data_IF_246496537931
#
_entry.id   IF_246496537931
#
_cell.length_a   1.000
_cell.length_b   1.000
_cell.length_c   1.000
_cell.angle_alpha   90.00
_cell.angle_beta   90.00
_cell.angle_gamma   90.00
#
_symmetry.space_group_name_H-M   'P 1'
#
loop_
_entity.id
_entity.type
_entity.pdbx_description
1 polymer ?
#
# COMPACT_ATOMS: atom_id res chain seq x y z
N UNK A 1 -22.86 4.93 18.69
CA UNK A 1 -23.50 5.30 17.89
C UNK A 1 -24.48 4.29 17.39
N UNK A 2 -25.70 4.76 17.00
CA UNK A 2 -26.71 4.07 16.12
C UNK A 2 -26.52 3.58 14.61
N UNK A 3 -26.31 1.88 14.32
CA UNK A 3 -26.22 1.71 13.12
C UNK A 3 -26.58 2.80 11.78
N UNK A 4 -25.79 2.17 10.56
CA UNK A 4 -26.38 3.21 9.35
C UNK A 4 -26.01 2.35 8.32
N UNK A 5 -26.84 2.36 7.55
CA UNK A 5 -27.26 1.57 6.48
C UNK A 5 -26.60 2.54 5.37
N UNK A 6 -25.92 1.44 4.01
CA UNK A 6 -25.67 2.27 2.90
C UNK A 6 -26.83 2.36 1.86
N UNK A 7 -27.02 3.53 1.45
CA UNK A 7 -27.65 3.62 0.28
C UNK A 7 -27.23 3.12 -1.42
N UNK A 8 -26.05 3.57 -1.15
CA UNK A 8 -25.44 4.07 -2.27
C UNK A 8 -23.47 3.20 -2.33
N UNK A 9 -22.83 2.00 -3.02
CA UNK A 9 -21.58 1.63 -3.16
C UNK A 9 -21.75 1.63 -4.46
N UNK A 10 -20.16 2.64 -4.55
CA UNK A 10 -20.18 2.38 -6.36
C UNK A 10 -18.41 2.54 -6.75
N UNK A 11 -18.36 1.62 -7.59
CA UNK A 11 -16.69 1.71 -7.76
C UNK A 11 -16.81 2.48 -9.65
N UNK A 12 -15.09 3.14 -9.08
CA UNK A 12 -14.78 4.20 -10.32
C UNK A 12 -13.60 4.19 -11.14
N UNK A 13 -13.22 3.40 -12.21
CA UNK A 13 -12.30 3.07 -12.82
C UNK A 13 -11.46 4.31 -13.28
N UNK A 14 -10.23 4.87 -12.95
CA UNK A 14 -9.58 5.64 -14.04
C UNK A 14 -8.32 4.69 -14.89
N UNK A 15 -7.41 5.62 -15.68
CA UNK A 15 -6.22 4.93 -16.36
C UNK A 15 -5.48 6.52 -16.76
N UNK A 16 -4.24 6.82 -16.31
CA UNK A 16 -3.31 8.04 -16.70
C UNK A 16 -2.22 6.98 -17.67
N UNK A 17 -2.36 7.31 -18.85
CA UNK A 17 -1.28 6.82 -19.86
C UNK A 17 0.33 7.39 -19.28
N UNK A 18 1.32 6.58 -19.12
CA UNK A 18 2.33 6.93 -19.10
C UNK A 18 3.18 7.61 -20.51
N UNK A 19 3.67 8.53 -20.22
CA UNK A 19 5.01 9.02 -20.90
C UNK A 19 5.68 7.71 -21.28
N UNK A 20 6.74 7.76 -20.03
CA UNK A 20 7.57 6.19 -19.59
C UNK A 20 7.01 5.29 -18.78
N UNK A 21 6.87 3.97 -19.19
CA UNK A 21 6.55 2.97 -18.35
C UNK A 21 7.40 3.11 -17.43
N UNK A 22 6.67 2.53 -16.37
CA UNK A 22 6.81 1.82 -14.99
C UNK A 22 7.54 0.48 -15.18
N UNK A 23 8.36 -0.31 -14.80
CA UNK A 23 9.15 -1.13 -14.86
C UNK A 23 9.86 -1.68 -13.77
N UNK A 24 9.22 -3.24 -13.33
CA UNK A 24 9.11 -3.97 -12.30
C UNK A 24 9.62 -5.21 -12.63
N UNK A 25 10.53 -6.06 -12.11
CA UNK A 25 11.32 -7.47 -11.94
C UNK A 25 10.01 -8.29 -12.76
N UNK A 26 8.64 -8.14 -12.50
CA UNK A 26 7.35 -9.08 -13.16
C UNK A 26 6.85 -8.57 -14.42
N UNK A 27 6.83 -7.69 -14.47
CA UNK A 27 5.71 -6.37 -15.20
C UNK A 27 6.41 -4.93 -15.81
N UNK A 28 5.91 -4.48 -16.57
CA UNK A 28 5.58 -3.26 -17.37
C UNK A 28 4.05 -2.15 -17.11
N UNK A 29 4.25 -1.45 -16.53
CA UNK A 29 2.69 -0.43 -16.46
C UNK A 29 3.18 0.62 -17.54
N UNK A 30 2.26 0.12 -18.62
CA UNK A 30 1.96 1.89 -19.45
C UNK A 30 1.10 2.77 -18.98
N UNK A 31 0.25 2.51 -18.12
CA UNK A 31 -0.85 3.56 -17.58
C UNK A 31 -0.66 3.10 -15.78
N UNK A 32 -0.93 4.48 -15.05
CA UNK A 32 -1.25 4.29 -13.96
C UNK A 32 -2.89 3.91 -13.73
N UNK A 33 -3.14 2.65 -13.47
CA UNK A 33 -4.65 2.65 -13.17
C UNK A 33 -5.15 3.30 -11.63
N UNK A 34 -6.25 3.41 -11.59
CA UNK A 34 -6.75 3.85 -10.37
C UNK A 34 -8.04 3.62 -9.75
N UNK A 35 -8.96 2.84 -8.95
CA UNK A 35 -9.92 2.09 -8.66
C UNK A 35 -10.47 2.69 -7.35
N UNK A 36 -11.24 3.95 -7.43
CA UNK A 36 -12.17 4.36 -6.41
C UNK A 36 -13.50 4.00 -5.98
N UNK A 37 -13.57 3.97 -4.59
CA UNK A 37 -14.62 2.90 -4.25
C UNK A 37 -15.45 4.41 -3.45
N UNK A 38 -16.57 4.78 -3.75
CA UNK A 38 -17.35 5.52 -3.14
C UNK A 38 -18.20 5.14 -2.20
N UNK A 39 -19.16 5.13 -0.67
CA UNK A 39 -19.93 4.59 0.13
C UNK A 39 -20.39 5.80 0.36
N UNK A 40 -22.20 6.06 -0.02
CA UNK A 40 -22.92 6.85 0.79
C UNK A 40 -24.33 6.39 1.26
N UNK A 41 -24.19 6.39 3.07
CA UNK A 41 -25.58 5.79 3.64
C UNK A 41 -26.86 6.65 3.17
N UNK A 42 -27.92 6.48 3.99
CA UNK A 42 -29.21 6.83 3.63
C UNK A 42 -29.66 8.34 4.25
N UNK A 43 -28.12 8.90 5.25
CA UNK A 43 -28.24 10.31 5.87
C UNK A 43 -27.53 11.05 4.90
N UNK A 44 -26.92 10.42 3.64
CA UNK A 44 -26.56 11.17 2.50
C UNK A 44 -24.90 11.54 3.35
N UNK A 45 -24.08 10.85 4.13
CA UNK A 45 -22.93 11.23 4.70
C UNK A 45 -22.25 10.18 3.68
N UNK A 46 -20.67 10.24 3.71
CA UNK A 46 -20.37 9.66 2.40
C UNK A 46 -18.41 9.15 3.08
N UNK A 47 -18.11 8.20 2.51
CA UNK A 47 -16.60 7.65 2.37
C UNK A 47 -16.02 7.30 1.37
N UNK A 48 -14.77 7.58 1.48
CA UNK A 48 -13.84 7.09 0.08
C UNK A 48 -12.75 5.64 0.18
N UNK A 49 -12.88 4.75 -0.70
CA UNK A 49 -11.64 4.53 -0.26
C UNK A 49 -11.27 4.21 -2.16
N UNK A 50 -10.10 2.97 -2.18
CA UNK A 50 -8.97 2.59 -3.11
C UNK A 50 -9.19 1.06 -3.12
N UNK A 51 -8.79 0.79 -4.46
CA UNK A 51 -8.56 -0.88 -4.65
C UNK A 51 -6.90 -0.40 -5.34
N UNK A 52 -6.37 -1.52 -4.64
CA UNK A 52 -5.40 -2.17 -5.44
C UNK A 52 -5.28 -2.47 -7.17
N UNK A 53 -4.95 -1.92 -8.11
CA UNK A 53 -5.35 -2.67 -9.36
C UNK A 53 -4.17 -2.32 -10.50
N UNK A 54 -2.95 -2.32 -10.05
CA UNK A 54 -1.83 -2.25 -10.68
C UNK A 54 -1.64 -3.04 -12.02
N UNK A 55 -2.21 -4.60 -11.45
CA UNK A 55 -1.80 -5.59 -12.24
C UNK A 55 -2.92 -6.84 -12.31
N UNK A 56 -3.44 -7.19 -12.87
CA UNK A 56 -3.03 -7.44 -14.62
C UNK A 56 -3.61 -6.10 -15.30
N UNK A 57 -3.04 -5.38 -16.26
CA UNK A 57 -3.53 -4.41 -16.76
C UNK A 57 -4.88 -4.36 -17.04
N UNK A 58 -5.35 -5.33 -17.31
CA UNK A 58 -7.33 -5.30 -17.30
C UNK A 58 -7.66 -5.63 -15.75
N UNK A 59 -6.95 -5.48 -14.84
CA UNK A 59 -7.60 -5.97 -13.65
C UNK A 59 -7.94 -4.88 -12.84
N UNK A 60 -8.23 -3.62 -13.16
CA UNK A 60 -8.69 -2.56 -12.44
C UNK A 60 -10.43 -2.77 -12.60
N UNK A 61 -10.59 -2.82 -13.54
CA UNK A 61 -12.10 -2.83 -14.29
C UNK A 61 -13.03 -4.17 -13.83
N UNK A 62 -12.10 -5.25 -13.85
CA UNK A 62 -13.03 -6.65 -13.47
C UNK A 62 -13.07 -5.89 -11.89
N UNK A 63 -12.15 -5.79 -11.04
CA UNK A 63 -12.39 -5.57 -9.58
C UNK A 63 -13.89 -4.61 -9.17
N UNK A 64 -13.63 -3.24 -10.20
CA UNK A 64 -14.95 -2.32 -10.30
C UNK A 64 -16.40 -3.31 -10.20
N UNK A 65 -16.17 -4.33 -11.51
CA UNK A 65 -17.45 -4.87 -11.70
C UNK A 65 -17.64 -5.61 -10.47
N UNK A 66 -16.48 -6.62 -9.84
CA UNK A 66 -16.79 -7.31 -8.38
C UNK A 66 -17.69 -5.86 -7.01
N UNK A 67 -17.12 -5.06 -6.62
CA UNK A 67 -17.64 -4.48 -6.48
C UNK A 67 -19.17 -3.73 -6.74
N UNK A 68 -19.10 -3.22 -7.76
CA UNK A 68 -20.82 -2.86 -8.51
C UNK A 68 -21.93 -3.89 -8.53
N UNK A 69 -21.43 -5.14 -9.25
CA UNK A 69 -22.57 -5.89 -9.47
C UNK A 69 -22.47 -7.42 -8.31
N UNK A 70 -21.28 -7.51 -7.64
CA UNK A 70 -21.68 -8.77 -6.49
C UNK A 70 -21.43 -7.55 -5.03
N UNK A 71 -20.90 -7.20 -4.82
CA UNK A 71 -20.33 -6.66 -2.78
C UNK A 71 -21.43 -5.35 -3.24
N UNK A 72 -22.08 -4.82 -3.86
CA UNK A 72 -22.87 -3.40 -3.55
C UNK A 72 -24.53 -4.09 -3.14
N UNK A 73 -24.75 -5.11 -4.17
CA UNK A 73 -25.92 -5.64 -3.49
C UNK A 73 -25.71 -6.45 -2.47
N UNK A 74 -25.04 -6.92 -1.49
CA UNK A 74 -25.00 -7.63 -0.20
C UNK A 74 -25.13 -6.38 0.88
N UNK A 75 -25.26 -5.20 0.76
CA UNK A 75 -25.55 -3.98 1.60
C UNK A 75 -26.58 -3.98 1.32
N UNK A 76 -27.90 -4.31 0.66
CA UNK A 76 -29.27 -4.14 1.05
C UNK A 76 -30.06 -4.31 2.21
N UNK A 77 -30.82 -3.44 3.05
CA UNK A 77 -31.18 -3.67 3.92
C UNK A 77 -30.38 -4.45 5.36
N UNK A 78 -29.46 -3.74 5.26
CA UNK A 78 -28.44 -4.03 6.72
C UNK A 78 -27.92 -2.85 7.07
N UNK A 79 -28.22 -3.15 8.71
CA UNK A 79 -27.52 -1.63 8.98
C UNK A 79 -26.34 -2.57 9.26
N UNK A 80 -25.49 -1.38 9.52
CA UNK A 80 -24.09 -1.34 10.06
C UNK A 80 -23.47 -0.79 11.13
N UNK A 81 -22.90 -1.61 12.17
CA UNK A 81 -22.74 -1.15 13.76
C UNK A 81 -20.97 -0.46 13.83
N UNK A 82 -20.35 -1.39 13.14
CA UNK A 82 -19.02 -1.14 12.43
C UNK A 82 -18.74 -1.87 11.92
N UNK A 83 -17.61 -0.76 11.11
CA UNK A 83 -17.02 -1.39 9.50
C UNK A 83 -16.81 -2.98 9.49
N UNK A 84 -15.62 -3.14 10.51
CA UNK A 84 -15.31 -4.87 10.55
C UNK A 84 -16.29 -5.68 10.57
N UNK A 85 -17.44 -5.24 10.96
CA UNK A 85 -18.53 -6.86 10.58
C UNK A 85 -18.48 -6.69 9.04
N UNK A 86 -18.46 -5.85 8.26
CA UNK A 86 -19.04 -5.83 7.17
C UNK A 86 -17.79 -6.35 6.12
N UNK A 87 -16.22 -6.04 6.64
CA UNK A 87 -15.28 -6.85 6.08
C UNK A 87 -15.20 -7.87 6.29
N UNK A 88 -15.77 -9.18 7.84
CA UNK A 88 -15.89 -9.95 8.18
C UNK A 88 -17.16 -10.90 7.42
N UNK A 89 -18.29 -10.31 7.12
CA UNK A 89 -19.36 -10.69 6.63
C UNK A 89 -18.87 -10.99 4.74
N UNK A 90 -18.22 -9.87 4.43
CA UNK A 90 -17.85 -9.97 2.75
C UNK A 90 -16.98 -11.27 2.64
N UNK A 91 -15.99 -10.76 3.07
CA UNK A 91 -15.16 -12.20 3.34
C UNK A 91 -15.57 -13.52 3.61
N UNK A 92 -16.44 -13.71 4.05
CA UNK A 92 -16.64 -15.08 4.97
C UNK A 92 -17.93 -15.51 3.16
N UNK A 93 -18.57 -14.54 3.64
CA UNK A 93 -19.97 -14.89 1.95
C UNK A 93 -19.07 -14.99 0.46
N UNK A 94 -17.89 -14.20 0.00
CA UNK A 94 -17.61 -14.42 -1.24
C UNK A 94 -16.15 -15.59 -1.16
N UNK A 95 -15.79 -16.23 0.00
CA UNK A 95 -14.74 -17.45 0.20
C UNK A 95 -15.24 -18.48 -0.31
N UNK A 96 -16.06 -19.02 -0.66
CA UNK A 96 -15.88 -20.24 -1.56
C UNK A 96 -16.35 -19.64 -2.99
N UNK A 97 -16.93 -19.00 -3.36
CA UNK A 97 -16.27 -18.44 -4.79
C UNK A 97 -15.14 -17.57 -5.16
N UNK A 98 -14.66 -16.99 -4.34
CA UNK A 98 -13.45 -16.64 -4.17
C UNK A 98 -12.51 -17.99 -4.78
N UNK A 99 -12.64 -19.06 -4.07
CA UNK A 99 -12.26 -20.35 -4.31
C UNK A 99 -12.30 -20.71 -5.50
N UNK A 100 -13.79 -20.93 -5.62
CA UNK A 100 -14.03 -21.87 -6.55
C UNK A 100 -14.00 -21.09 -8.10
N UNK A 101 -13.46 -19.18 -8.07
CA UNK A 101 -13.29 -18.78 -9.39
C UNK A 101 -11.35 -19.10 -9.38
N UNK A 102 -11.39 -19.13 -8.25
CA UNK A 102 -9.51 -19.06 -8.29
C UNK A 102 -8.88 -17.68 -8.30
N UNK A 103 -10.20 -16.26 -7.50
CA UNK A 103 -9.71 -14.98 -7.46
C UNK A 103 -10.02 -14.70 -6.17
N UNK A 104 -8.89 -15.34 -5.38
CA UNK A 104 -8.81 -14.98 -3.64
C UNK A 104 -8.79 -13.42 -3.63
N UNK A 105 -7.53 -13.37 -4.56
CA UNK A 105 -7.11 -12.03 -4.55
C UNK A 105 -7.87 -10.95 -4.80
N UNK A 106 -8.57 -10.82 -6.28
CA UNK A 106 -9.22 -9.97 -6.72
C UNK A 106 -10.58 -9.37 -6.14
N UNK A 107 -11.14 -10.69 -5.31
CA UNK A 107 -11.93 -10.53 -4.15
C UNK A 107 -11.25 -9.71 -3.03
N UNK A 108 -10.29 -10.21 -1.94
CA UNK A 108 -9.51 -9.79 -1.22
C UNK A 108 -9.32 -7.89 -1.31
N UNK A 109 -8.90 -7.66 -2.82
CA UNK A 109 -8.85 -6.71 -3.19
C UNK A 109 -10.09 -5.40 -3.21
N UNK A 110 -11.17 -6.07 -3.77
CA UNK A 110 -12.19 -5.12 -4.17
C UNK A 110 -13.07 -4.82 -2.40
N UNK A 111 -12.65 -5.79 -1.61
CA UNK A 111 -13.48 -6.27 0.10
C UNK A 111 -12.37 -5.15 0.58
N UNK A 112 -11.20 -4.94 0.39
CA UNK A 112 -10.36 -3.91 1.19
C UNK A 112 -10.63 -2.71 0.74
N UNK A 113 -11.20 -2.27 -0.52
CA UNK A 113 -11.05 -0.66 -1.43
C UNK A 113 -12.88 -0.27 -0.73
N UNK A 114 -13.44 -1.43 -0.21
CA UNK A 114 -14.79 -1.04 0.40
C UNK A 114 -14.81 -1.01 1.85
N UNK A 115 -13.98 -1.63 2.70
CA UNK A 115 -13.37 -1.91 4.02
C UNK A 115 -13.09 -0.40 4.13
N UNK A 116 -12.35 0.43 3.51
CA UNK A 116 -11.16 1.75 3.22
C UNK A 116 -12.71 2.91 3.62
N UNK A 117 -13.42 2.70 2.44
CA UNK A 117 -14.86 3.50 2.54
C UNK A 117 -15.60 3.87 3.49
N UNK A 118 -15.86 2.49 3.93
CA UNK A 118 -16.63 2.23 5.11
C UNK A 118 -15.92 3.02 6.59
N UNK A 119 -14.85 2.64 6.57
CA UNK A 119 -14.14 2.96 7.86
C UNK A 119 -14.29 4.92 7.79
N UNK A 120 -14.01 5.77 6.48
CA UNK A 120 -13.81 6.61 6.18
C UNK A 120 -15.17 7.39 6.75
N UNK A 121 -16.46 6.91 5.82
CA UNK A 121 -17.82 7.47 6.39
C UNK A 121 -17.49 7.07 8.11
N UNK A 122 -17.83 5.85 8.37
CA UNK A 122 -17.97 6.10 9.60
C UNK A 122 -16.77 7.06 10.63
N UNK A 123 -15.61 6.83 10.14
CA UNK A 123 -14.95 8.41 11.19
C UNK A 123 -15.36 10.12 11.00
N UNK A 124 -16.40 9.93 9.40
CA UNK A 124 -16.89 11.44 9.25
C UNK A 124 -18.00 11.64 10.11
N UNK A 125 -18.79 10.16 10.31
CA UNK A 125 -19.86 10.27 11.25
C UNK A 125 -19.88 10.49 12.48
N UNK A 126 -18.31 10.28 12.88
CA UNK A 126 -18.04 10.24 14.34
C UNK A 126 -17.35 11.70 14.60
N UNK A 127 -16.99 12.39 13.33
CA UNK A 127 -16.42 13.65 13.48
C UNK A 127 -14.95 13.55 13.79
N UNK A 128 -14.60 12.60 13.48
CA UNK A 128 -12.62 12.10 13.83
C UNK A 128 -11.85 12.18 12.64
N UNK A 129 -10.97 12.22 12.85
CA UNK A 129 -10.10 11.72 12.04
C UNK A 129 -9.52 10.17 12.11
N UNK A 130 -9.64 9.75 10.73
CA UNK A 130 -9.66 8.06 11.26
C UNK A 130 -8.34 7.45 11.69
N UNK A 131 -7.02 8.24 11.90
CA UNK A 131 -5.56 7.75 12.68
C UNK A 131 -6.19 8.01 13.88
N UNK A 132 -6.94 9.36 14.47
CA UNK A 132 -7.21 9.21 15.93
C UNK A 132 -8.22 8.39 16.27
N UNK A 133 -9.20 8.11 15.71
CA UNK A 133 -10.15 6.82 15.99
C UNK A 133 -9.49 5.85 16.32
N UNK A 134 -8.48 5.42 15.36
CA UNK A 134 -8.17 4.09 15.74
C UNK A 134 -6.62 3.90 16.62
N UNK A 135 -6.88 5.14 17.53
CA UNK A 135 -5.99 5.45 18.44
C UNK A 135 -4.68 6.23 18.37
N UNK A 136 -4.17 6.87 17.51
CA UNK A 136 -3.37 7.61 16.75
C UNK A 136 -3.40 8.56 17.98
N UNK A 137 -2.28 8.82 18.26
CA UNK A 137 -1.67 10.22 19.22
C UNK A 137 -0.75 11.52 18.22
N UNK A 138 0.00 11.29 17.06
CA UNK A 138 -0.06 12.02 16.18
C UNK A 138 -0.06 11.70 15.20
N UNK A 139 -0.52 12.89 14.17
CA UNK A 139 -0.46 12.49 12.47
C UNK A 139 0.85 13.02 11.72
N UNK A 140 2.10 13.19 12.57
CA UNK A 140 3.57 13.13 12.17
C UNK A 140 3.93 12.01 11.74
N UNK A 141 4.62 11.57 10.18
CA UNK A 141 5.19 10.56 10.39
C UNK A 141 6.56 10.73 8.90
N UNK A 142 7.03 9.83 9.31
CA UNK A 142 8.51 10.04 8.05
C UNK A 142 7.90 9.49 7.06
N UNK A 143 8.21 9.65 5.89
CA UNK A 143 8.26 8.95 4.30
C UNK A 143 9.66 8.88 3.70
N UNK A 144 9.10 8.26 2.79
CA UNK A 144 10.29 7.76 1.80
C UNK A 144 9.77 7.62 0.19
N UNK A 145 10.78 8.31 -0.63
CA UNK A 145 10.50 8.20 -2.19
C UNK A 145 10.68 6.76 -2.89
N UNK A 146 9.36 6.18 -3.08
CA UNK A 146 9.60 5.14 -3.44
C UNK A 146 9.82 4.95 -5.17
N UNK A 147 9.77 3.45 -5.91
CA UNK A 147 9.42 3.25 -7.21
C UNK A 147 10.60 4.08 -8.05
N UNK A 148 11.65 4.30 -7.47
CA UNK A 148 12.85 4.64 -8.14
C UNK A 148 13.50 3.73 -8.97
N UNK A 149 13.40 3.64 -10.23
CA UNK A 149 13.58 3.00 -11.49
C UNK A 149 14.76 2.58 -11.50
N UNK A 150 15.73 1.77 -11.81
CA UNK A 150 16.80 1.60 -12.03
C UNK A 150 17.26 2.61 -13.80
N UNK A 151 16.80 3.01 -14.59
CA UNK A 151 16.91 4.14 -15.19
C UNK A 151 16.51 5.63 -14.82
N UNK A 152 17.73 6.07 -14.80
CA UNK A 152 17.26 7.45 -14.23
C UNK A 152 17.47 7.50 -12.86
N UNK A 153 17.73 6.47 -11.91
CA UNK A 153 17.41 6.68 -10.56
C UNK A 153 18.09 7.65 -9.70
N UNK A 154 19.60 8.13 -9.58
CA UNK A 154 19.93 9.30 -9.57
C UNK A 154 18.87 10.60 -9.96
N UNK A 155 18.59 10.78 -10.97
CA UNK A 155 17.97 12.15 -11.47
C UNK A 155 16.07 11.84 -10.56
N UNK A 156 15.69 10.89 -10.46
CA UNK A 156 14.57 10.81 -10.02
C UNK A 156 14.51 10.88 -8.61
N UNK A 157 15.59 10.36 -7.47
CA UNK A 157 16.12 11.12 -6.19
C UNK A 157 16.20 12.29 -6.35
N UNK A 158 17.30 13.09 -6.63
CA UNK A 158 17.19 14.32 -6.88
C UNK A 158 16.03 15.14 -7.04
N UNK A 159 14.67 14.66 -7.93
CA UNK A 159 13.83 15.66 -8.03
C UNK A 159 12.79 14.92 -6.52
N UNK A 160 13.31 14.09 -6.12
CA UNK A 160 12.37 13.56 -4.64
C UNK A 160 12.77 14.53 -3.29
N UNK A 161 14.18 14.54 -3.42
CA UNK A 161 14.97 15.63 -2.62
C UNK A 161 14.58 16.45 -2.75
N UNK A 162 14.13 17.72 -4.20
CA UNK A 162 13.83 18.76 -4.03
C UNK A 162 12.27 18.74 -3.17
N UNK A 163 11.96 18.02 -3.61
CA UNK A 163 10.08 17.60 -3.02
C UNK A 163 10.13 17.17 -1.50
N UNK A 164 11.34 17.33 -0.87
CA UNK A 164 11.35 17.35 0.50
C UNK A 164 11.55 15.83 0.98
N UNK A 165 12.01 15.14 0.00
CA UNK A 165 11.90 13.76 0.67
C UNK A 165 13.48 13.74 1.76
N UNK A 166 13.62 12.81 1.97
CA UNK A 166 15.08 12.95 2.73
C UNK A 166 15.32 10.80 3.38
N UNK A 167 14.57 9.93 2.42
CA UNK A 167 14.53 8.45 2.52
C UNK A 167 14.24 8.25 1.19
N UNK A 168 14.78 7.14 0.44
CA UNK A 168 14.38 6.99 -0.68
C UNK A 168 14.57 4.86 -1.06
N UNK A 169 13.55 4.47 -1.92
CA UNK A 169 13.63 3.16 -1.97
C UNK A 169 13.90 2.76 -3.49
N UNK A 170 15.52 2.24 -3.89
CA UNK A 170 14.99 1.64 -5.25
C UNK A 170 15.06 0.45 -5.52
N UNK A 171 14.88 0.13 -6.80
CA UNK A 171 14.53 -0.68 -7.46
C UNK A 171 15.73 -1.64 -8.29
N UNK A 172 15.48 -3.05 -7.85
CA UNK A 172 16.91 -3.44 -7.72
C UNK A 172 16.44 -5.22 -8.71
N UNK A 173 17.55 -5.82 -8.99
CA UNK A 173 16.84 -6.93 -9.41
C UNK A 173 16.83 -6.95 -10.99
N UNK A 174 18.20 -6.25 -11.54
CA UNK A 174 18.54 -6.01 -12.80
C UNK A 174 19.46 -6.15 -13.46
N UNK A 175 20.11 -7.04 -12.60
CA UNK A 175 21.67 -7.40 -12.85
C UNK A 175 22.66 -6.89 -12.22
N UNK A 176 23.47 -7.21 -11.56
CA UNK A 176 24.29 -7.13 -9.82
C UNK A 176 25.19 -5.71 -10.76
N UNK A 177 25.93 -6.03 -11.78
CA UNK A 177 26.45 -4.44 -12.11
C UNK A 177 25.86 -3.26 -12.18
N UNK A 178 24.97 -3.14 -12.81
CA UNK A 178 24.01 -2.32 -12.73
C UNK A 178 23.26 -1.97 -11.77
N UNK A 179 22.94 -2.80 -10.81
CA UNK A 179 22.69 -2.71 -9.58
C UNK A 179 23.43 -1.66 -8.50
N UNK A 180 24.50 -2.25 -8.44
CA UNK A 180 25.89 -1.90 -7.66
C UNK A 180 25.96 -0.60 -8.31
N UNK A 181 25.98 -0.03 -9.76
CA UNK A 181 26.49 1.00 -10.29
C UNK A 181 25.16 1.66 -10.15
N UNK A 182 23.50 2.52 -9.89
CA UNK A 182 22.65 2.70 -9.42
C UNK A 182 22.96 3.25 -7.89
N UNK A 183 23.24 1.83 -6.92
CA UNK A 183 23.33 1.67 -5.78
C UNK A 183 24.54 3.32 -5.26
N UNK A 184 25.79 2.54 -6.15
CA UNK A 184 26.76 3.95 -5.52
C UNK A 184 26.44 5.38 -6.27
N UNK A 185 26.17 5.68 -7.31
CA UNK A 185 25.56 6.59 -7.88
C UNK A 185 24.34 7.00 -6.87
N UNK A 186 23.54 6.27 -6.21
CA UNK A 186 22.63 7.22 -5.32
C UNK A 186 23.16 7.79 -4.30
N UNK A 187 24.10 6.70 -3.34
CA UNK A 187 25.13 7.14 -2.17
C UNK A 187 25.77 8.45 -2.21
N UNK A 188 26.22 8.13 -3.51
CA UNK A 188 26.74 9.21 -3.85
C UNK A 188 26.26 11.30 -3.72
N UNK A 189 25.01 10.83 -4.44
CA UNK A 189 23.92 11.90 -4.33
C UNK A 189 23.46 12.10 -2.65
N UNK A 190 23.21 11.11 -2.18
CA UNK A 190 21.99 11.37 -1.43
C UNK A 190 23.07 11.32 0.09
N UNK A 191 24.20 11.00 0.24
CA UNK A 191 25.38 10.42 1.73
C UNK A 191 24.47 9.73 2.47
N UNK A 192 24.77 9.62 3.64
CA UNK A 192 24.03 8.90 4.64
C UNK A 192 22.68 8.86 5.07
N UNK A 193 22.01 9.66 3.75
CA UNK A 193 20.47 8.97 4.39
C UNK A 193 19.62 8.03 4.17
N UNK A 194 18.74 7.60 5.09
CA UNK A 194 18.32 6.72 4.66
C UNK A 194 17.42 5.88 3.41
N UNK A 195 18.48 4.47 2.59
CA UNK A 195 18.58 3.95 1.31
C UNK A 195 17.50 2.71 2.13
N UNK A 196 16.43 2.47 1.36
CA UNK A 196 16.37 0.91 0.93
C UNK A 196 16.36 0.29 -0.52
N UNK A 197 16.04 -1.34 -0.57
CA UNK A 197 15.94 -1.54 -1.82
C UNK A 197 15.23 -2.91 -2.10
N UNK A 198 14.69 -2.46 -3.25
CA UNK A 198 13.34 -3.71 -3.64
C UNK A 198 13.77 -4.31 -4.70
N UNK A 199 13.51 -5.52 -4.68
CA UNK A 199 13.87 -6.59 -5.18
C UNK A 199 12.87 -6.88 -5.86
N UNK A 200 11.49 -6.53 -5.29
CA UNK A 200 10.23 -7.42 -6.19
C UNK A 200 10.52 -8.49 -6.66
N UNK A 201 10.56 -9.13 -5.31
CA UNK A 201 10.96 -11.14 -5.85
C UNK A 201 11.27 -11.71 -6.71
N UNK A 202 12.31 -10.55 -7.43
CA UNK A 202 13.66 -11.01 -8.95
C UNK A 202 14.38 -12.31 -9.01
N UNK A 203 14.52 -12.44 -7.52
CA UNK A 203 15.68 -13.32 -7.25
C UNK A 203 15.39 -14.75 -7.16
N UNK A 204 15.62 -15.72 -7.31
CA UNK A 204 15.91 -17.10 -6.48
C UNK A 204 16.58 -17.14 -5.54
N UNK A 205 16.65 -18.30 -4.56
CA UNK A 205 17.14 -18.43 -3.45
C UNK A 205 19.02 -18.08 -3.85
N UNK A 206 19.49 -19.16 -4.90
CA UNK A 206 21.00 -18.90 -5.23
C UNK A 206 21.19 -17.35 -5.49
N UNK A 207 20.85 -16.89 -6.38
CA UNK A 207 21.31 -15.18 -6.76
C UNK A 207 21.15 -14.51 -5.48
N UNK A 208 20.07 -14.87 -4.57
CA UNK A 208 20.20 -14.01 -3.67
C UNK A 208 21.16 -14.46 -2.29
N UNK A 209 21.77 -15.17 -2.43
CA UNK A 209 22.52 -15.67 -1.18
C UNK A 209 23.92 -15.04 -1.41
N UNK A 210 24.07 -15.02 -2.86
CA UNK A 210 25.74 -14.22 -3.65
C UNK A 210 25.25 -12.85 -3.73
N UNK A 211 24.33 -11.98 -3.88
CA UNK A 211 24.26 -10.75 -3.94
C UNK A 211 23.87 -10.01 -2.99
N UNK A 212 22.68 -10.36 -1.50
CA UNK A 212 22.38 -9.78 -0.73
C UNK A 212 23.51 -9.39 0.16
N UNK A 213 24.52 -10.42 0.53
CA UNK A 213 25.99 -9.86 1.68
C UNK A 213 27.02 -8.78 0.93
N UNK A 214 26.47 -8.74 -0.67
CA UNK A 214 27.45 -7.31 -1.65
C UNK A 214 26.71 -6.70 -1.73
N UNK A 215 25.54 -6.20 -0.81
CA UNK A 215 24.46 -5.21 -0.45
C UNK A 215 25.15 -4.15 0.94
N UNK A 216 25.61 -5.21 1.90
CA UNK A 216 26.06 -4.51 2.99
C UNK A 216 26.43 -3.60 3.27
N UNK A 217 27.35 -3.15 2.24
CA UNK A 217 28.64 -2.25 1.72
C UNK A 217 27.68 -0.55 1.66
N UNK A 218 26.84 -1.08 1.27
CA UNK A 218 25.62 0.24 0.69
C UNK A 218 24.98 0.61 2.20
N UNK A 219 25.07 0.20 3.28
CA UNK A 219 24.30 0.57 4.67
C UNK A 219 22.63 0.88 4.59
N UNK A 220 21.81 -0.39 3.89
CA UNK A 220 20.83 -0.30 3.36
C UNK A 220 20.05 -0.25 4.89
N UNK A 221 19.06 0.18 4.70
CA UNK A 221 17.94 0.46 5.69
C UNK A 221 17.72 -0.89 5.83
N UNK A 222 16.72 -1.44 4.73
CA UNK A 222 16.22 -2.25 4.26
C UNK A 222 16.47 -3.39 2.90
N UNK A 223 15.99 -4.63 2.60
CA UNK A 223 16.31 -5.76 1.52
C UNK A 223 14.63 -5.86 1.53
N UNK A 224 14.04 -5.29 0.75
CA UNK A 224 12.14 -5.81 0.37
C UNK A 224 12.36 -6.93 -0.98
N UNK A 225 11.35 -8.10 -0.51
CA UNK A 225 11.40 -8.65 -1.01
C UNK A 225 12.54 -9.48 -2.21
N UNK A 226 13.62 -9.95 -1.27
CA UNK A 226 14.44 -10.82 -2.48
C UNK A 226 14.04 -12.02 -3.11
N UNK A 227 13.52 -12.57 -2.62
CA UNK A 227 12.60 -13.82 -3.13
C UNK A 227 11.26 -13.80 -3.00
N UNK A 228 10.47 -14.70 -3.92
CA UNK A 228 9.20 -14.76 -3.65
C UNK A 228 8.46 -15.03 -2.73
N UNK A 229 7.39 -14.18 -1.97
CA UNK A 229 6.58 -14.65 -0.90
C UNK A 229 6.11 -16.00 -0.51
N UNK A 230 5.54 -16.56 -1.64
CA UNK A 230 5.46 -18.25 -1.59
C UNK A 230 6.59 -19.40 -1.07
N UNK A 231 7.84 -19.07 -1.49
CA UNK A 231 8.76 -19.72 -1.10
C UNK A 231 8.81 -20.15 0.55
N UNK A 232 9.24 -21.30 0.80
CA UNK A 232 9.11 -21.69 2.04
C UNK A 232 10.32 -21.07 2.79
N UNK A 233 9.76 -20.68 4.14
CA UNK A 233 10.75 -19.92 5.14
C UNK A 233 11.63 -20.77 5.64
N UNK A 234 12.29 -22.12 5.12
CA UNK A 234 13.59 -22.22 5.17
C UNK A 234 14.49 -21.73 4.40
N UNK A 235 13.89 -20.63 3.15
CA UNK A 235 15.19 -20.23 2.06
C UNK A 235 15.38 -18.77 2.68
N UNK A 236 14.14 -18.41 3.04
CA UNK A 236 14.24 -17.14 3.97
C UNK A 236 15.26 -17.01 5.73
N UNK A 237 15.08 -17.88 5.98
CA UNK A 237 15.65 -18.57 6.99
C UNK A 237 17.48 -18.35 6.52
N UNK A 238 17.51 -19.25 5.31
CA UNK A 238 19.21 -19.50 5.00
C UNK A 238 19.35 -17.85 4.25
N UNK A 239 18.82 -17.28 3.76
CA UNK A 239 19.55 -15.77 3.50
C UNK A 239 19.49 -14.81 4.55
N UNK A 240 18.54 -14.30 5.71
CA UNK A 240 18.58 -13.78 6.69
C UNK A 240 20.12 -14.04 7.44
N UNK A 241 20.36 -15.54 7.80
CA UNK A 241 21.30 -15.87 8.35
C UNK A 241 22.82 -15.47 7.55
N UNK A 242 22.95 -14.83 6.50
CA UNK A 242 24.30 -14.54 5.54
C UNK A 242 23.86 -12.97 5.19
N UNK A 243 22.83 -12.51 5.98
CA UNK A 243 23.15 -10.64 5.79
C UNK A 243 22.87 -10.02 7.07
N UNK A 244 23.26 -9.15 7.51
CA UNK A 244 22.91 -8.23 8.46
C UNK A 244 21.83 -7.26 8.40
N UNK A 245 21.63 -7.03 6.69
CA UNK A 245 20.45 -6.02 6.58
C UNK A 245 19.47 -6.43 6.69
N UNK A 246 18.36 -5.68 7.68
CA UNK A 246 17.18 -5.94 7.89
C UNK A 246 16.20 -6.08 6.68
N UNK A 247 15.52 -7.60 6.92
CA UNK A 247 14.69 -8.21 5.69
C UNK A 247 12.98 -7.15 5.67
N UNK A 248 12.58 -7.09 4.49
CA UNK A 248 10.91 -6.80 4.53
C UNK A 248 10.52 -7.61 3.85
N UNK A 249 8.94 -7.27 3.93
CA UNK A 249 7.57 -7.84 3.22
C UNK A 249 6.36 -7.55 3.83
N UNK A 250 5.92 -8.18 3.08
CA UNK A 250 4.64 -8.33 3.65
C UNK A 250 3.53 -7.51 2.62
N UNK A 251 3.72 -6.78 0.92
CA UNK A 251 2.47 -6.64 0.37
C UNK A 251 2.07 -7.92 -0.47
N UNK A 252 2.42 -9.04 -0.48
CA UNK A 252 1.99 -10.04 -1.37
C UNK A 252 1.63 -11.13 -0.17
N UNK A 253 1.30 -10.86 1.24
CA UNK A 253 0.99 -11.61 2.05
C UNK A 253 -0.98 -11.28 2.40
N UNK A 254 -1.24 -12.26 2.37
CA UNK A 254 -3.32 -12.09 2.52
C UNK A 254 -3.51 -12.86 3.43
N UNK A 255 -4.47 -12.38 4.91
CA UNK A 255 -4.81 -13.29 5.40
C UNK A 255 -3.88 -12.64 6.83
N UNK A 256 -5.11 -12.55 8.17
CA UNK A 256 -4.43 -12.44 9.20
C UNK A 256 -3.18 -13.65 9.94
N UNK A 257 -4.16 -15.01 9.41
CA UNK A 257 -3.07 -16.51 9.81
C UNK A 257 -1.61 -16.38 8.95
N UNK A 258 -1.69 -15.84 7.90
CA UNK A 258 -0.42 -15.67 7.15
C UNK A 258 0.79 -14.85 7.61
N UNK A 259 -0.05 -13.86 7.88
CA UNK A 259 1.04 -12.54 8.71
C UNK A 259 1.15 -12.96 10.28
N UNK A 260 0.41 -14.08 11.22
CA UNK A 260 0.51 -14.58 12.19
C UNK A 260 2.05 -15.04 11.86
N UNK A 261 1.65 -16.28 10.89
CA UNK A 261 2.71 -16.99 10.60
C UNK A 261 4.01 -16.60 10.24
N UNK A 262 4.26 -15.59 9.39
CA UNK A 262 5.17 -14.87 8.84
C UNK A 262 6.02 -13.91 10.08
N UNK A 263 5.18 -13.41 11.25
CA UNK A 263 5.28 -12.90 12.72
C UNK A 263 6.60 -14.36 13.11
N UNK A 264 5.74 -15.13 13.54
CA UNK A 264 6.57 -16.23 14.34
C UNK A 264 7.66 -17.10 13.64
N UNK A 265 7.86 -16.58 12.12
CA UNK A 265 9.01 -17.17 11.66
C UNK A 265 10.38 -16.22 11.99
N UNK A 266 10.03 -15.06 12.41
CA UNK A 266 10.81 -13.98 13.22
C UNK A 266 12.02 -13.54 11.74
N UNK A 267 11.95 -13.43 10.46
CA UNK A 267 12.53 -12.99 9.67
C UNK A 267 12.10 -11.74 9.22
N UNK A 268 11.18 -11.56 8.96
CA UNK A 268 10.84 -10.25 8.19
C UNK A 268 10.82 -9.19 9.76
N UNK A 269 12.08 -8.20 9.21
CA UNK A 269 12.37 -7.18 10.17
C UNK A 269 11.70 -5.62 10.50
N UNK A 270 10.44 -5.90 8.63
CA UNK A 270 10.13 -4.22 8.53
C UNK A 270 8.72 -5.12 7.46
N UNK A 271 7.67 -5.00 8.37
CA UNK A 271 6.37 -5.67 7.81
C UNK A 271 5.28 -4.61 6.98
N UNK A 272 5.19 -5.44 5.36
CA UNK A 272 4.50 -3.90 4.88
C UNK A 272 3.09 -4.45 4.29
N UNK A 273 2.16 -4.63 5.04
CA UNK A 273 1.15 -5.28 4.22
C UNK A 273 -0.03 -4.03 3.67
N UNK A 274 -0.10 -4.10 2.50
CA UNK A 274 -0.76 -3.32 1.85
C UNK A 274 -2.50 -2.97 1.60
N UNK A 275 -3.15 -2.46 2.33
CA UNK A 275 -4.71 -1.75 2.79
C UNK A 275 -5.67 -2.07 1.71
N UNK A 276 -5.00 -1.56 0.82
CA UNK A 276 -5.75 -1.62 -1.28
C UNK A 276 -5.39 -2.81 -1.42
N UNK A 277 -4.78 -4.09 -1.07
CA UNK A 277 -4.49 -5.19 -1.80
C UNK A 277 -4.81 -6.15 -0.87
N UNK A 278 -5.01 -6.31 0.51
CA UNK A 278 -5.87 -6.91 1.35
C UNK A 278 -5.66 -6.29 3.15
N UNK A 279 -7.04 -6.68 3.41
CA UNK A 279 -7.69 -6.03 4.75
C UNK A 279 -7.94 -5.08 4.83
N UNK A 280 -7.36 -3.84 4.25
CA UNK A 280 -8.56 -2.50 4.34
C UNK A 280 -7.88 -1.79 5.63
N UNK A 281 -8.70 -0.69 5.88
CA UNK A 281 -8.41 -0.63 7.05
C UNK A 281 -8.50 -1.88 8.68
N UNK A 282 -9.57 -2.47 8.36
CA UNK A 282 -9.93 -3.72 9.35
C UNK A 282 -8.80 -4.30 9.94
N UNK A 283 -8.33 -4.86 8.60
CA UNK A 283 -7.39 -6.24 8.85
C UNK A 283 -5.55 -5.84 8.59
N UNK A 284 -5.32 -4.88 7.77
CA UNK A 284 -4.08 -4.26 8.45
C UNK A 284 -3.92 -3.07 10.13
N UNK A 285 -5.23 -3.07 10.27
CA UNK A 285 -5.00 -2.38 11.65
C UNK A 285 -4.70 -3.48 12.71
N UNK A 286 -5.23 -4.27 12.61
CA UNK A 286 -4.89 -5.80 13.49
C UNK A 286 -3.70 -6.36 13.30
N UNK A 287 -3.23 -6.48 11.71
CA UNK A 287 -1.83 -6.88 11.57
C UNK A 287 -0.73 -5.35 12.53
N UNK A 288 -1.17 -4.13 12.22
CA UNK A 288 -0.05 -3.28 12.77
C UNK A 288 0.20 -3.44 14.23
N UNK A 289 -1.19 -3.82 15.06
CA UNK A 289 -1.11 -4.07 16.41
C UNK A 289 0.26 -5.31 16.66
N UNK A 290 -0.18 -6.50 15.89
CA UNK A 290 0.68 -7.43 16.04
C UNK A 290 2.33 -7.16 15.87
N UNK A 291 2.39 -6.50 14.52
CA UNK A 291 3.64 -5.88 14.38
C UNK A 291 4.45 -5.53 15.32
N UNK A 292 3.79 -4.41 15.99
CA UNK A 292 4.68 -3.56 16.85
C UNK A 292 4.39 -4.34 17.89
N UNK A 293 3.40 -5.19 18.83
CA UNK A 293 3.90 -6.14 19.68
C UNK A 293 4.83 -7.09 19.43
N UNK A 294 5.11 -7.32 18.30
CA UNK A 294 6.41 -8.40 18.34
C UNK A 294 7.86 -7.16 17.92
N UNK A 295 7.81 -5.90 18.37
CA UNK A 295 8.08 -5.22 18.22
C UNK A 295 9.44 -5.06 17.11
N UNK A 296 8.66 -5.61 16.10
CA UNK A 296 8.81 -5.28 14.34
C UNK A 296 8.69 -3.50 14.13
N UNK A 297 9.38 -3.55 12.97
CA UNK A 297 8.86 -1.95 12.13
C UNK A 297 7.35 -2.17 11.31
N UNK A 298 6.36 -1.49 11.46
CA UNK A 298 5.43 -1.74 10.52
C UNK A 298 5.40 -0.51 9.85
N UNK A 299 5.74 -0.50 8.12
CA UNK A 299 5.59 0.25 7.04
C UNK A 299 4.79 -0.44 6.14
N UNK A 300 3.81 0.86 6.34
CA UNK A 300 2.59 0.18 4.92
C UNK A 300 3.14 0.37 3.69
N UNK A 301 3.14 -0.71 2.31
CA UNK A 301 3.05 -1.00 1.33
C UNK A 301 2.03 -0.19 0.48
N UNK A 302 2.08 1.28 -0.27
CA UNK A 302 1.47 1.27 -0.98
C UNK A 302 1.55 1.69 -2.24
N UNK A 303 1.29 1.42 -3.52
CA UNK A 303 1.34 1.94 -5.01
C UNK A 303 0.05 1.63 -5.65
N UNK A 304 -0.29 2.58 -5.74
CA UNK A 304 -1.46 3.35 -6.45
C UNK A 304 -1.88 4.68 -6.50
N UNK A 305 -3.58 5.21 -6.22
CA UNK A 305 -3.50 6.10 -6.40
C UNK A 305 -3.56 7.53 -4.96
N UNK A 306 -4.39 8.52 -4.63
CA UNK A 306 -4.31 9.02 -3.83
C UNK A 306 -4.79 8.90 -2.31
N UNK A 307 -6.16 8.25 -2.86
CA UNK A 307 -6.93 7.68 -1.26
C UNK A 307 -6.55 6.62 -0.56
N UNK A 308 -5.84 5.43 -0.73
CA UNK A 308 -5.39 4.63 -0.40
C UNK A 308 -4.06 5.19 0.30
N UNK A 309 -3.39 5.49 -0.69
CA UNK A 309 -1.88 6.55 0.20
C UNK A 309 -2.54 7.31 1.07
N UNK A 310 -3.15 7.82 1.57
CA UNK A 310 -3.94 8.60 2.42
C UNK A 310 -4.39 7.47 3.85
N UNK A 311 -4.99 6.87 3.20
CA UNK A 311 -5.48 5.46 4.07
C UNK A 311 -4.02 4.73 4.56
N UNK A 312 -3.12 4.46 4.06
CA UNK A 312 -1.96 3.79 4.36
C UNK A 312 -1.29 4.97 5.82
N UNK A 313 -1.62 5.93 5.24
CA UNK A 313 -1.06 7.57 6.19
C UNK A 313 -1.74 7.05 7.46
N UNK A 314 -3.09 7.16 7.47
CA UNK A 314 -3.55 7.37 8.58
C UNK A 314 -3.50 5.77 9.64
N UNK A 315 -3.76 4.57 8.78
CA UNK A 315 -2.63 3.48 9.55
C UNK A 315 -1.35 3.51 10.07
N UNK A 316 -0.71 3.90 9.48
CA UNK A 316 0.91 4.43 9.97
C UNK A 316 0.69 4.98 11.43
N UNK A 317 0.12 6.41 11.33
CA UNK A 317 -0.59 7.62 12.63
C UNK A 317 -0.82 6.62 13.62
N UNK A 318 -1.71 5.65 13.03
CA UNK A 318 -2.51 4.75 14.21
C UNK A 318 -1.57 4.04 15.31
N UNK A 319 -0.65 3.42 14.56
CA UNK A 319 0.20 2.83 15.00
C UNK A 319 1.61 3.30 15.49
N UNK A 320 1.84 3.84 14.77
CA UNK A 320 3.37 4.44 15.49
C UNK A 320 4.36 3.70 14.90
N UNK A 321 4.15 3.42 13.61
CA UNK A 321 4.85 2.82 12.54
C UNK A 321 6.12 3.48 12.03
N UNK A 322 7.36 2.70 10.74
CA UNK A 322 8.48 3.14 10.63
C UNK A 322 8.24 4.34 9.49
N UNK A 323 7.29 3.92 8.29
CA UNK A 323 7.77 4.61 7.08
C UNK A 323 6.60 4.91 6.58
N UNK A 324 5.76 6.10 6.02
CA UNK A 324 5.03 5.62 4.85
C UNK A 324 5.51 5.43 3.39
N UNK A 325 5.24 4.97 2.41
CA UNK A 325 5.71 4.71 1.35
C UNK A 325 5.24 5.40 0.56
N UNK A 326 5.82 6.58 -0.55
CA UNK A 326 5.24 7.67 -1.34
C UNK A 326 6.03 6.99 -2.94
N UNK A 327 5.45 7.37 -3.87
CA UNK A 327 6.01 7.23 -5.00
C UNK A 327 6.59 8.10 -5.67
N UNK A 328 7.62 8.00 -6.20
CA UNK A 328 8.66 9.09 -6.48
C UNK A 328 8.20 9.57 -8.04
N UNK A 329 7.51 8.34 -8.86
CA UNK A 329 6.68 8.71 -10.46
C UNK A 329 6.11 9.56 -10.16
N UNK A 330 5.68 9.80 -11.78
CA UNK A 330 4.05 10.55 -12.20
C UNK A 330 2.96 9.83 -11.73
N UNK A 331 2.58 10.50 -11.19
CA UNK A 331 0.71 9.74 -11.16
C UNK A 331 0.17 10.83 -10.93
N UNK A 332 -0.49 11.47 -11.58
CA UNK A 332 -1.78 12.59 -11.27
C UNK A 332 -3.42 12.16 -10.71
N UNK A 333 -3.63 10.77 -10.74
CA UNK A 333 -4.26 10.27 -9.71
C UNK A 333 -4.20 10.28 -8.47
N UNK A 334 -3.22 10.17 -8.59
CA UNK A 334 -2.56 9.84 -6.75
C UNK A 334 -2.84 11.50 -6.32
N UNK A 335 -1.75 12.36 -7.16
CA UNK A 335 -1.77 13.63 -6.93
C UNK A 335 -2.78 14.93 -6.71
N UNK A 336 -3.88 14.30 -7.36
CA UNK A 336 -5.08 14.67 -7.24
C UNK A 336 -6.10 14.45 -5.77
N UNK A 337 -5.54 13.41 -5.17
CA UNK A 337 -6.37 13.29 -4.07
C UNK A 337 -5.65 13.00 -2.95
N UNK A 338 -4.25 12.89 -2.75
CA UNK A 338 -3.15 12.69 -1.78
C UNK A 338 -3.76 13.50 -0.54
N UNK A 339 -4.29 14.47 -0.47
CA UNK A 339 -4.33 15.58 0.69
C UNK A 339 -2.86 16.03 1.40
N UNK A 340 -2.86 16.18 2.60
CA UNK A 340 -2.11 16.16 3.31
C UNK A 340 -0.70 15.76 3.05
N UNK A 341 -0.95 14.41 2.51
CA UNK A 341 0.59 13.60 1.88
C UNK A 341 1.46 14.00 0.97
N UNK A 342 0.78 14.77 0.06
CA UNK A 342 1.33 15.17 -1.15
C UNK A 342 2.40 16.60 -0.41
N UNK A 343 2.00 16.90 0.98
CA UNK A 343 3.32 17.89 1.28
C UNK A 343 4.51 17.68 2.20
N UNK A 344 5.22 16.85 1.71
CA UNK A 344 6.53 16.93 2.18
C UNK A 344 7.09 17.62 2.07
N UNK A 345 7.78 18.21 3.84
CA UNK A 345 9.02 18.65 4.50
C UNK A 345 10.05 18.00 4.99
N UNK A 346 10.96 18.40 4.89
CA UNK A 346 11.93 17.52 5.13
C UNK A 346 11.89 16.18 5.92
N UNK A 347 11.22 15.22 5.13
CA UNK A 347 11.32 13.29 4.91
C UNK A 347 10.35 13.35 5.58
N UNK A 348 8.98 14.55 6.16
CA UNK A 348 7.84 14.27 6.90
C UNK A 348 6.63 14.48 6.27
N UNK A 349 5.71 13.92 6.76
CA UNK A 349 4.30 14.98 6.38
C UNK A 349 3.33 14.99 7.59
N UNK A 350 2.88 15.38 8.20
CA UNK A 350 1.61 15.69 9.02
C UNK A 350 -0.06 15.91 8.61
N UNK A 351 -0.46 14.59 8.55
CA UNK A 351 -2.03 14.53 8.67
C UNK A 351 -2.46 15.56 10.09
N UNK A 352 -3.54 16.09 8.84
CA UNK A 352 -4.59 17.22 9.81
C UNK A 352 -5.52 16.82 10.58
N UNK A 353 -6.26 17.09 11.81
CA UNK A 353 -7.74 16.81 12.32
C UNK A 353 -9.17 17.15 11.44
N UNK A 354 -8.80 16.94 10.16
CA UNK A 354 -9.96 16.87 9.46
C UNK A 354 -11.16 15.29 9.40
N UNK A 355 -12.14 14.94 9.87
CA UNK A 355 -13.15 14.12 9.54
C UNK A 355 -12.39 12.68 8.67
N UNK A 356 -12.78 11.77 9.01
CA UNK A 356 -12.22 10.51 7.95
C UNK A 356 -10.99 10.54 7.63
N UNK A 357 -10.26 10.18 6.36
CA UNK A 357 -9.33 10.49 5.42
C UNK A 357 -8.60 11.68 5.02
N UNK A 358 -9.85 13.00 5.53
CA UNK A 358 -9.43 14.15 5.72
C UNK A 358 -9.07 14.98 4.26
N UNK A 359 -10.16 13.74 3.50
CA UNK A 359 -9.80 14.03 1.97
C UNK A 359 -11.10 14.11 1.28
N UNK A 360 -11.67 15.55 0.18
CA UNK A 360 -12.70 15.30 -0.59
C UNK A 360 -12.06 15.12 -2.52
N UNK A 361 -12.86 13.74 -2.89
CA UNK A 361 -12.46 13.91 -4.00
C UNK A 361 -13.32 14.59 -5.11
N UNK A 362 -12.74 15.50 -5.85
CA UNK A 362 -12.98 15.73 -6.95
C UNK A 362 -12.75 14.73 -8.16
N UNK A 363 -13.98 13.73 -8.14
CA UNK A 363 -14.23 13.24 -9.99
C UNK A 363 -13.79 14.05 -11.14
N UNK A 364 -14.68 14.98 -11.09
CA UNK A 364 -14.69 15.56 -12.66
C UNK A 364 -13.25 16.37 -12.86
N UNK A 365 -12.59 16.32 -12.02
CA UNK A 365 -11.19 16.89 -12.06
C UNK A 365 -9.71 16.01 -12.75
N UNK A 366 -10.68 14.70 -13.08
CA UNK A 366 -9.59 13.82 -13.52
C UNK A 366 -10.83 12.44 -14.53
N UNK A 367 -12.18 13.33 -15.27
CA UNK A 367 -12.88 12.94 -15.60
C UNK A 367 -12.61 12.17 -17.16
N UNK A 368 -11.14 13.00 -17.63
CA UNK A 368 -11.01 12.66 -18.80
C UNK A 368 -9.95 11.19 -18.66
N UNK A 369 -9.32 10.88 -17.87
CA UNK A 369 -8.96 9.24 -17.47
C UNK A 369 -10.24 8.33 -16.88
N UNK A 370 -11.08 8.29 -16.93
CA UNK A 370 -12.35 7.43 -16.40
C UNK A 370 -12.52 6.41 -17.27
N UNK A 371 -12.42 5.39 -17.21
CA UNK A 371 -12.65 4.18 -18.03
C UNK A 371 -14.43 3.35 -17.78
N UNK A 372 -14.15 3.37 -16.50
CA UNK A 372 -15.69 2.73 -16.06
C UNK A 372 -16.64 3.28 -15.27
#
# INVERSE_FOLDING_TARGET
MTGFKIRKLEAFCFRYPLSTPVVTSFGRMNDRPALFVHAEDEDGQHGWGEVWCNFPPVGAEHRARLINEMLAPMFAGRAIDHPSEMFDYLTAATSVMALQAGEQGPFAQAIAGVDIALWDLFARRSKQPLWRMLGGTSGRMRVYASGINPDGSAQTAEKAMQRGHRAFKLKIGFGAERDHANLRDLRQLIGDLPLAVDVNQGWSIGPALEQAPKLEQFHLLWLEEPIRADRPWSEWHTLRDKITTPIAGGENIAGREKFAAALSEDILSVVQPDAAKWGGITGCSAVAREVVKAKKTYCPHYLGGGIGLVASAHLLAAHNGGWLEVDANENPLRDAFCGAVGRVKDGEIELDETPGLGIEPDLASIAKYRTL
#
